data_IF_350142744303
#
_entry.id   IF_350142744303
#
_cell.length_a   1.000
_cell.length_b   1.000
_cell.length_c   1.000
_cell.angle_alpha   90.00
_cell.angle_beta   90.00
_cell.angle_gamma   90.00
#
_symmetry.space_group_name_H-M   'P 1'
#
loop_
_entity.id
_entity.type
_entity.pdbx_description
1 polymer ?
#
# COMPACT_ATOMS: atom_id res chain seq x y z
N UNK A 1 -25.34 -6.93 -7.43
CA UNK A 1 -24.71 -6.58 -5.73
C UNK A 1 -23.39 -7.48 -5.80
N UNK A 2 -22.34 -6.95 -5.74
CA UNK A 2 -21.08 -7.79 -5.25
C UNK A 2 -21.46 -8.16 -3.91
N UNK A 3 -20.88 -9.27 -3.41
CA UNK A 3 -20.96 -9.57 -2.06
C UNK A 3 -20.10 -8.63 -0.90
N UNK A 4 -21.27 -8.47 0.16
CA UNK A 4 -20.28 -7.43 0.79
C UNK A 4 -18.98 -8.71 1.78
N UNK A 5 -17.74 -7.85 2.56
CA UNK A 5 -16.77 -8.74 3.12
C UNK A 5 -17.56 -9.11 4.28
N UNK A 6 -18.60 -9.07 4.89
CA UNK A 6 -19.36 -9.84 5.90
C UNK A 6 -20.12 -10.77 5.79
N UNK A 7 -20.84 -10.54 4.11
CA UNK A 7 -21.05 -12.09 3.59
C UNK A 7 -20.10 -13.04 3.01
N UNK A 8 -19.13 -12.69 2.82
CA UNK A 8 -17.79 -13.80 2.19
C UNK A 8 -17.22 -14.03 3.75
N UNK A 9 -16.61 -13.79 4.91
CA UNK A 9 -16.78 -13.78 5.93
C UNK A 9 -18.05 -14.89 6.65
N UNK A 10 -18.97 -14.25 6.81
CA UNK A 10 -20.38 -15.77 7.12
C UNK A 10 -20.15 -16.86 6.47
N UNK A 11 -20.20 -16.88 5.01
CA UNK A 11 -20.16 -17.62 4.12
C UNK A 11 -18.67 -18.56 4.65
N UNK A 12 -17.85 -18.20 4.49
CA UNK A 12 -16.39 -19.42 5.34
C UNK A 12 -16.95 -19.97 6.58
N UNK A 13 -17.30 -18.90 7.27
CA UNK A 13 -18.05 -19.64 8.69
C UNK A 13 -18.82 -20.65 8.44
N UNK A 14 -19.71 -20.59 7.74
CA UNK A 14 -21.00 -21.69 7.34
C UNK A 14 -20.01 -22.87 6.63
N UNK A 15 -19.39 -22.67 5.88
CA UNK A 15 -18.83 -23.77 5.04
C UNK A 15 -17.97 -24.46 6.52
N UNK A 16 -16.80 -23.98 6.69
CA UNK A 16 -16.16 -24.33 8.29
C UNK A 16 -17.04 -25.05 9.30
N UNK A 17 -18.52 -24.90 9.11
CA UNK A 17 -18.92 -25.37 10.69
C UNK A 17 -18.58 -24.79 12.07
N UNK A 18 -18.18 -23.38 11.44
CA UNK A 18 -17.70 -22.44 12.47
C UNK A 18 -18.63 -21.39 13.06
N UNK A 19 -19.07 -21.15 14.56
CA UNK A 19 -20.02 -19.89 14.73
C UNK A 19 -18.97 -18.67 14.24
N UNK A 20 -19.88 -17.73 13.82
CA UNK A 20 -19.37 -16.36 13.48
C UNK A 20 -18.92 -15.62 14.61
N UNK A 21 -19.48 -16.32 15.96
CA UNK A 21 -19.05 -15.08 17.24
C UNK A 21 -17.79 -15.65 17.52
N UNK A 22 -17.05 -16.18 16.82
CA UNK A 22 -16.08 -17.28 17.52
C UNK A 22 -14.62 -16.41 16.29
N UNK A 23 -15.15 -15.97 15.41
CA UNK A 23 -14.27 -14.98 14.95
C UNK A 23 -13.54 -13.35 15.64
N UNK A 24 -12.63 -13.01 16.04
CA UNK A 24 -12.61 -11.67 16.72
C UNK A 24 -13.39 -10.58 15.37
N UNK A 25 -14.39 -10.31 15.78
CA UNK A 25 -14.31 -8.97 14.85
C UNK A 25 -13.34 -7.79 14.80
N UNK A 26 -13.00 -8.03 13.57
CA UNK A 26 -11.62 -6.60 12.98
C UNK A 26 -12.32 -5.50 13.45
N UNK A 27 -12.64 -5.13 15.18
CA UNK A 27 -12.91 -4.15 15.31
C UNK A 27 -12.29 -2.57 14.02
N UNK A 28 -12.56 -2.30 13.81
CA UNK A 28 -12.26 -0.76 13.41
C UNK A 28 -11.75 0.43 14.19
N UNK A 29 -11.01 0.09 15.02
CA UNK A 29 -10.32 0.84 15.85
C UNK A 29 -8.86 0.15 16.67
N UNK A 30 -8.78 -0.93 16.72
CA UNK A 30 -7.67 -1.65 17.42
C UNK A 30 -6.76 -1.69 15.96
N UNK A 31 -5.65 -0.39 16.55
CA UNK A 31 -4.08 -0.18 15.75
C UNK A 31 -3.46 -1.08 16.40
N UNK A 32 -3.66 -1.94 16.68
CA UNK A 32 -2.57 -3.49 17.11
C UNK A 32 -3.30 -4.50 16.64
N UNK A 33 -2.52 -5.02 15.49
CA UNK A 33 -2.87 -6.34 14.64
C UNK A 33 -3.07 -6.88 16.06
N UNK A 34 -4.26 -8.17 15.89
CA UNK A 34 -4.83 -8.65 16.92
C UNK A 34 -3.66 -10.08 17.10
N UNK A 35 -2.71 -10.06 15.76
CA UNK A 35 -1.68 -11.24 16.03
C UNK A 35 -0.37 -10.48 16.67
N UNK A 36 -0.35 -9.48 17.24
CA UNK A 36 0.97 -8.69 17.82
C UNK A 36 1.68 -8.58 16.90
N UNK A 37 1.57 -7.95 16.14
CA UNK A 37 2.30 -7.69 14.55
C UNK A 37 3.39 -6.39 15.39
N UNK A 38 4.58 -6.02 14.88
CA UNK A 38 5.40 -4.56 15.72
C UNK A 38 5.16 -4.04 14.02
N UNK A 39 4.63 -4.30 13.45
CA UNK A 39 3.91 -3.38 12.40
C UNK A 39 2.57 -2.98 11.67
N UNK A 40 1.86 -1.94 11.72
CA UNK A 40 0.85 -1.90 11.10
C UNK A 40 0.79 -1.58 9.17
N UNK A 41 -0.12 -2.27 9.27
CA UNK A 41 -0.41 -1.75 7.44
C UNK A 41 -1.20 -1.14 7.35
N UNK A 42 -0.55 0.57 7.04
CA UNK A 42 -1.51 1.40 6.55
C UNK A 42 -1.82 1.65 4.51
N UNK A 43 -3.32 1.40 4.50
CA UNK A 43 -3.51 1.22 2.75
C UNK A 43 -3.51 2.76 2.05
N UNK A 44 -2.77 2.55 1.41
CA UNK A 44 -2.89 4.56 0.79
C UNK A 44 -3.31 4.06 -0.47
N UNK A 45 -3.35 2.80 -1.32
CA UNK A 45 -3.57 3.07 -2.70
C UNK A 45 -4.27 1.48 -2.89
N UNK A 46 -5.38 1.45 -3.94
CA UNK A 46 -5.99 0.68 -4.61
C UNK A 46 -6.14 0.41 -5.67
N UNK A 47 -6.51 -0.65 -6.40
CA UNK A 47 -6.46 -0.77 -7.82
C UNK A 47 -5.47 -0.81 -8.86
N UNK A 48 -5.36 -1.20 -10.27
CA UNK A 48 -4.19 -0.58 -11.12
C UNK A 48 -4.42 -0.68 -12.25
N UNK A 49 -4.21 -0.01 -13.28
CA UNK A 49 -4.46 0.47 -14.64
C UNK A 49 -3.77 -0.21 -15.10
N UNK A 50 -2.42 -1.12 -15.46
CA UNK A 50 -1.90 -1.66 -16.14
C UNK A 50 -2.36 -2.76 -15.99
N UNK A 51 -2.02 -3.39 -17.42
CA UNK A 51 -3.26 -4.82 -17.68
C UNK A 51 -2.20 -6.09 -18.36
N UNK A 52 -1.15 -6.06 -17.54
CA UNK A 52 -0.22 -7.20 -17.22
C UNK A 52 -1.18 -8.24 -17.50
N UNK A 53 -0.43 -9.23 -18.99
CA UNK A 53 -1.45 -10.42 -19.32
C UNK A 53 -1.27 -11.60 -18.25
N UNK A 54 -0.90 -11.49 -17.32
CA UNK A 54 -0.42 -12.92 -15.97
C UNK A 54 -1.53 -12.16 -15.03
N UNK A 55 -1.82 -11.14 -14.96
CA UNK A 55 -2.27 -10.65 -13.76
C UNK A 55 -3.92 -9.91 -13.84
N UNK A 56 -4.60 -10.28 -12.80
CA UNK A 56 -6.09 -10.28 -12.82
C UNK A 56 -6.50 -9.24 -11.82
N UNK A 57 -5.51 -8.36 -10.87
CA UNK A 57 -5.84 -7.40 -10.00
C UNK A 57 -6.65 -6.29 -11.13
N UNK A 58 -6.47 -5.64 -11.94
CA UNK A 58 -6.90 -4.35 -12.72
C UNK A 58 -8.46 -5.14 -12.68
N UNK A 59 -9.14 -6.18 -13.27
CA UNK A 59 -10.37 -6.75 -13.22
C UNK A 59 -10.81 -7.00 -11.66
N UNK A 60 -9.93 -7.39 -10.90
CA UNK A 60 -10.29 -7.96 -9.44
C UNK A 60 -11.01 -6.61 -8.68
N UNK A 61 -10.10 -5.41 -9.22
CA UNK A 61 -9.67 -4.21 -7.82
C UNK A 61 -10.52 -3.33 -8.57
N UNK A 62 -10.36 -3.47 -10.37
CA UNK A 62 -10.70 -2.29 -10.78
C UNK A 62 -9.68 -0.64 -10.67
N UNK A 63 -9.85 0.24 -11.83
CA UNK A 63 -9.08 1.30 -11.45
C UNK A 63 -7.97 1.73 -10.41
N UNK A 64 -7.01 2.50 -10.88
CA UNK A 64 -6.30 2.68 -9.81
C UNK A 64 -7.05 3.60 -8.74
N UNK A 65 -6.81 3.99 -7.54
CA UNK A 65 -7.37 4.71 -6.83
C UNK A 65 -6.64 5.06 -5.17
N UNK A 66 -6.16 6.84 -4.62
CA UNK A 66 -5.40 6.61 -3.79
C UNK A 66 -6.34 7.09 -2.57
N UNK A 67 -5.63 6.97 -1.40
CA UNK A 67 -6.35 7.69 -0.69
C UNK A 67 -5.76 8.93 0.13
N UNK A 68 -6.75 9.90 0.17
CA UNK A 68 -6.57 11.20 0.70
C UNK A 68 -5.86 11.12 1.63
N UNK A 69 -4.69 12.39 1.47
CA UNK A 69 -3.36 12.58 2.21
C UNK A 69 -4.13 12.65 3.81
N UNK A 70 -4.81 13.76 3.86
CA UNK A 70 -5.22 13.94 5.88
C UNK A 70 -5.88 12.41 6.39
N UNK A 71 -6.45 11.28 5.57
CA UNK A 71 -7.19 10.18 6.09
C UNK A 71 -5.78 8.97 6.18
N UNK A 72 -4.47 9.41 5.20
CA UNK A 72 -3.58 8.53 5.67
C UNK A 72 -2.56 9.05 6.66
N UNK A 73 -2.13 10.68 6.64
CA UNK A 73 -2.25 10.96 8.35
C UNK A 73 -2.48 10.74 9.33
N UNK A 74 -4.04 10.45 9.36
CA UNK A 74 -4.59 10.34 11.16
C UNK A 74 -4.60 8.65 11.12
N UNK A 75 -4.83 7.90 10.13
CA UNK A 75 -4.22 6.65 10.50
C UNK A 75 -2.84 6.17 11.07
N UNK A 76 -2.05 7.12 10.19
CA UNK A 76 -0.50 6.99 11.06
C UNK A 76 -0.41 7.48 11.84
N UNK A 77 -1.04 8.60 12.67
CA UNK A 77 -1.18 9.46 13.79
C UNK A 77 -2.00 8.08 15.04
N UNK A 78 -3.12 7.55 14.84
CA UNK A 78 -3.23 6.79 15.23
C UNK A 78 -2.72 5.32 15.81
N UNK A 79 -1.64 4.61 14.55
CA UNK A 79 -0.43 4.06 14.76
C UNK A 79 0.46 4.63 15.73
N UNK A 80 0.93 5.83 15.65
CA UNK A 80 1.99 6.09 16.66
C UNK A 80 0.98 6.49 17.84
N UNK A 81 0.19 6.84 18.31
CA UNK A 81 -0.84 7.31 19.44
C UNK A 81 -1.18 5.46 20.38
N UNK A 82 -1.03 4.78 19.70
CA UNK A 82 -1.21 3.40 19.81
C UNK A 82 0.41 2.75 20.20
N UNK A 83 1.68 3.56 19.92
CA UNK A 83 2.70 2.87 20.16
C UNK A 83 3.35 1.92 19.23
N UNK A 84 2.90 1.67 17.97
CA UNK A 84 3.27 0.96 16.97
C UNK A 84 4.63 1.79 15.98
N UNK A 85 5.51 1.06 16.23
CA UNK A 85 7.17 1.56 15.75
C UNK A 85 7.59 1.75 14.38
N UNK A 86 6.82 0.55 14.15
CA UNK A 86 6.61 0.65 11.93
C UNK A 86 5.48 0.84 11.74
N UNK A 87 4.89 1.59 10.51
CA UNK A 87 3.73 1.34 9.97
C UNK A 87 4.64 0.90 8.45
N UNK A 88 3.83 0.25 7.92
CA UNK A 88 4.07 -0.46 6.41
C UNK A 88 2.88 0.50 5.54
N UNK A 89 3.17 1.16 4.22
CA UNK A 89 2.26 1.96 3.54
C UNK A 89 2.10 0.75 2.49
N UNK A 90 0.94 0.69 2.40
CA UNK A 90 0.55 -0.81 1.30
C UNK A 90 -0.34 -0.53 0.44
N UNK A 91 -0.64 -0.90 -1.25
CA UNK A 91 -1.06 -0.97 -2.32
C UNK A 91 -0.87 -1.65 -3.42
N UNK A 92 -1.37 -1.73 -4.63
CA UNK A 92 -1.30 -2.77 -5.52
C UNK A 92 -0.06 -2.00 -5.88
N UNK A 93 -0.20 -0.76 -6.28
CA UNK A 93 1.35 -0.09 -7.02
C UNK A 93 1.65 1.28 -6.45
N UNK A 94 2.54 1.69 -5.00
CA UNK A 94 2.61 2.53 -4.50
C UNK A 94 3.07 3.61 -5.64
N UNK A 95 3.91 3.50 -6.56
CA UNK A 95 4.60 4.22 -7.16
C UNK A 95 3.11 5.37 -7.81
N UNK A 96 2.12 4.49 -7.91
CA UNK A 96 0.88 5.05 -8.58
C UNK A 96 0.18 5.79 -7.68
N UNK A 97 0.26 6.28 -6.68
CA UNK A 97 -0.20 7.30 -5.63
C UNK A 97 -0.07 8.18 -5.81
N UNK A 98 -2.17 8.83 -6.20
CA UNK A 98 -2.21 10.28 -6.89
C UNK A 98 -3.27 10.74 -5.67
N UNK A 99 -2.67 11.07 -4.65
CA UNK A 99 -3.71 11.16 -3.33
C UNK A 99 -3.67 12.57 -3.52
N UNK A 100 -5.25 13.29 -2.95
CA UNK A 100 -5.85 14.55 -2.56
C UNK A 100 -5.12 14.88 -1.27
N UNK A 101 -4.97 16.22 -1.40
CA UNK A 101 -4.41 16.90 -0.29
C UNK A 101 -6.10 17.87 0.25
N UNK A 102 -6.17 18.49 1.49
CA UNK A 102 -6.50 19.18 1.81
C UNK A 102 -7.47 20.37 1.26
N UNK A 103 -6.67 20.69 0.02
CA UNK A 103 -7.22 21.99 -0.50
C UNK A 103 -7.42 21.11 -2.38
N UNK A 104 -7.72 20.16 -2.49
CA UNK A 104 -7.65 19.12 -3.32
C UNK A 104 -6.81 19.22 -4.56
N UNK A 105 -5.31 19.47 -3.89
CA UNK A 105 -4.11 19.18 -4.95
C UNK A 105 -3.87 18.02 -5.20
N UNK A 106 -3.06 17.63 -6.12
CA UNK A 106 -2.86 16.22 -6.60
C UNK A 106 -1.66 16.05 -5.67
N UNK A 107 -1.38 14.96 -4.77
CA UNK A 107 -0.42 14.36 -3.98
C UNK A 107 0.71 13.37 -4.42
N UNK A 108 1.60 13.50 -4.88
CA UNK A 108 2.43 12.16 -5.51
C UNK A 108 2.54 11.45 -3.82
N UNK A 109 3.56 10.15 -4.22
CA UNK A 109 4.20 9.24 -2.98
C UNK A 109 5.29 9.92 -2.31
N UNK A 110 5.96 10.97 -2.84
CA UNK A 110 7.31 11.18 -2.49
C UNK A 110 7.02 12.50 -1.09
N UNK A 111 5.74 13.56 -2.10
CA UNK A 111 5.39 14.66 -1.14
C UNK A 111 3.97 13.89 -0.04
N UNK A 112 3.42 12.99 0.10
CA UNK A 112 3.00 12.31 1.38
C UNK A 112 4.09 11.55 1.92
N UNK A 113 5.29 11.07 1.76
CA UNK A 113 6.24 10.48 2.60
C UNK A 113 6.86 11.91 3.24
N UNK A 114 6.99 13.17 2.52
CA UNK A 114 7.11 14.54 3.31
C UNK A 114 6.00 14.79 4.24
N UNK A 115 5.12 14.50 3.71
CA UNK A 115 4.05 14.80 4.76
C UNK A 115 3.68 14.10 5.91
N UNK A 116 4.28 12.76 6.09
CA UNK A 116 4.48 12.29 6.99
C UNK A 116 5.48 11.94 7.68
N UNK A 117 6.35 12.32 7.19
CA UNK A 117 8.17 12.89 8.29
C UNK A 117 7.47 14.17 8.91
N UNK A 118 7.21 15.20 8.13
CA UNK A 118 7.00 16.24 8.83
C UNK A 118 5.82 16.67 10.04
N UNK A 119 4.61 15.75 9.48
CA UNK A 119 3.36 15.92 10.39
C UNK A 119 2.96 15.01 11.60
N UNK A 120 3.69 13.57 11.81
CA UNK A 120 3.73 12.33 12.35
C UNK A 120 5.33 12.27 13.06
N UNK A 121 5.08 11.93 14.40
CA UNK A 121 6.53 10.95 14.76
C UNK A 121 6.41 9.84 14.88
N UNK A 122 5.63 9.38 13.92
CA UNK A 122 6.00 7.56 13.73
C UNK A 122 7.56 7.52 13.36
N UNK A 123 8.06 6.15 14.52
CA UNK A 123 9.30 5.92 14.28
C UNK A 123 9.80 5.43 12.65
N UNK A 124 8.79 4.03 12.56
CA UNK A 124 9.61 3.69 11.18
C UNK A 124 8.28 3.84 10.39
N UNK A 125 8.72 4.47 9.22
CA UNK A 125 7.71 3.99 7.85
C UNK A 125 8.45 3.23 6.80
N UNK A 126 7.44 1.93 6.24
CA UNK A 126 8.75 1.60 4.85
C UNK A 126 7.23 1.01 3.56
N UNK A 127 7.63 1.27 2.82
CA UNK A 127 7.24 1.79 1.52
C UNK A 127 7.24 0.20 0.94
N UNK A 128 5.69 -0.66 0.60
CA UNK A 128 5.69 -2.04 -0.03
C UNK A 128 6.32 -1.90 -1.26
N UNK A 129 5.32 -2.45 -1.94
CA UNK A 129 5.77 -2.20 -3.59
C UNK A 129 5.77 -1.33 -4.48
N UNK A 130 6.67 -0.82 -5.21
CA UNK A 130 6.78 -0.17 -6.25
C UNK A 130 7.19 -0.42 -7.81
N UNK A 131 6.67 -0.31 -8.41
CA UNK A 131 6.90 -0.75 -10.04
C UNK A 131 8.13 0.27 -10.26
N UNK A 132 9.33 -0.57 -11.28
CA UNK A 132 10.55 -0.19 -11.56
C UNK A 132 10.52 1.33 -12.30
N UNK A 133 9.34 1.78 -12.97
CA UNK A 133 8.75 2.54 -14.18
C UNK A 133 8.24 3.68 -12.93
N UNK A 134 7.87 3.26 -12.15
CA UNK A 134 7.54 4.55 -11.13
C UNK A 134 8.23 4.87 -9.82
N UNK A 135 9.46 4.38 -9.86
CA UNK A 135 10.75 5.22 -9.26
C UNK A 135 10.82 6.49 -9.86
N UNK A 136 10.97 7.72 -8.83
CA UNK A 136 11.40 8.67 -9.08
C UNK A 136 12.52 9.40 -8.22
N UNK A 137 13.29 10.36 -9.05
CA UNK A 137 14.23 11.19 -8.33
C UNK A 137 13.79 11.37 -6.99
N UNK A 138 12.36 12.39 -6.75
CA UNK A 138 11.73 12.91 -5.72
C UNK A 138 11.68 12.14 -4.45
N UNK A 139 11.05 10.82 -4.59
CA UNK A 139 11.16 9.67 -4.03
C UNK A 139 12.30 9.37 -3.36
N UNK A 140 13.38 9.09 -3.92
CA UNK A 140 14.70 8.81 -3.66
C UNK A 140 15.21 9.82 -2.73
N UNK A 141 14.97 11.04 -3.02
CA UNK A 141 15.46 12.09 -2.33
C UNK A 141 14.83 12.20 -0.78
N UNK A 142 13.89 12.16 -0.90
CA UNK A 142 12.82 12.00 0.65
C UNK A 142 13.83 10.82 1.31
N UNK A 143 13.66 9.79 0.51
CA UNK A 143 14.04 8.26 1.61
C UNK A 143 15.55 8.82 2.07
N UNK A 144 15.92 9.35 1.32
CA UNK A 144 17.64 10.08 1.48
C UNK A 144 17.39 10.94 2.64
N UNK A 145 16.68 11.57 2.89
CA UNK A 145 16.30 13.03 3.61
C UNK A 145 16.12 12.38 5.04
N UNK A 146 15.68 11.19 4.88
CA UNK A 146 15.33 10.49 6.38
C UNK A 146 15.86 9.05 6.45
N UNK A 147 16.72 9.19 6.75
CA UNK A 147 17.45 8.01 6.66
C UNK A 147 17.06 6.71 7.73
N UNK A 148 16.85 7.73 8.87
CA UNK A 148 16.74 6.91 10.28
C UNK A 148 15.20 6.73 10.56
N UNK A 149 14.14 6.70 9.33
CA UNK A 149 12.41 7.08 9.86
C UNK A 149 12.06 6.17 8.67
N UNK A 150 12.85 6.50 7.16
CA UNK A 150 12.04 5.51 6.16
C UNK A 150 13.33 4.24 5.98
N UNK A 151 12.50 3.54 6.25
CA UNK A 151 13.26 1.83 5.95
C UNK A 151 14.42 1.98 4.48
N UNK A 152 15.43 1.79 4.63
CA UNK A 152 16.46 1.36 3.36
C UNK A 152 15.80 0.48 2.42
N UNK A 153 14.32 0.25 2.14
CA UNK A 153 13.97 -0.97 1.60
C UNK A 153 13.44 -0.45 0.34
N UNK A 154 13.26 -1.09 -0.61
CA UNK A 154 12.38 -0.69 -1.91
C UNK A 154 12.08 -2.66 -2.48
N UNK A 155 10.60 -2.29 -3.03
CA UNK A 155 10.76 -4.06 -2.89
C UNK A 155 9.92 -3.96 -4.76
N UNK A 156 10.91 -3.99 -5.66
CA UNK A 156 10.45 -3.54 -7.33
C UNK A 156 9.99 -4.97 -8.04
N UNK A 157 9.75 -5.25 -8.14
CA UNK A 157 9.32 -6.42 -8.99
C UNK A 157 9.64 -6.37 -10.48
N UNK A 158 11.55 -7.30 -10.67
CA UNK A 158 11.42 -6.99 -11.79
C UNK A 158 10.89 -7.67 -13.00
N UNK A 159 10.00 -9.05 -11.98
CA UNK A 159 9.38 -9.94 -13.10
C UNK A 159 9.85 -11.38 -14.16
N UNK A 160 11.37 -10.35 -15.04
CA UNK A 160 11.97 -11.40 -15.84
C UNK A 160 13.04 -10.05 -16.03
N UNK A 161 13.96 -11.23 -16.11
CA UNK A 161 15.45 -10.36 -16.67
C UNK A 161 15.29 -10.94 -18.33
N UNK A 162 14.26 -10.86 -18.89
CA UNK A 162 14.28 -11.10 -20.40
C UNK A 162 13.38 -10.42 -20.59
N UNK A 163 13.71 -9.34 -21.95
CA UNK A 163 12.72 -7.95 -22.49
C UNK A 163 11.78 -8.31 -22.95
N UNK A 164 11.70 -9.42 -23.91
CA UNK A 164 11.14 -10.17 -24.76
C UNK A 164 10.16 -11.14 -23.52
N UNK A 165 10.23 -11.44 -22.64
CA UNK A 165 9.26 -11.97 -21.68
C UNK A 165 8.46 -10.79 -21.21
N UNK A 166 9.30 -9.52 -20.64
CA UNK A 166 8.85 -8.66 -20.19
C UNK A 166 7.94 -7.97 -21.37
N UNK A 167 7.62 -7.73 -22.78
CA UNK A 167 6.87 -7.52 -23.78
C UNK A 167 5.52 -8.28 -23.79
N UNK A 168 5.84 -9.70 -23.61
CA UNK A 168 4.82 -10.93 -23.43
C UNK A 168 3.95 -10.30 -22.53
N UNK A 169 4.54 -10.14 -21.30
CA UNK A 169 4.07 -9.91 -19.62
C UNK A 169 3.41 -8.51 -20.39
N UNK A 170 3.34 -7.69 -21.26
CA UNK A 170 2.56 -6.43 -21.00
C UNK A 170 3.55 -5.59 -20.36
N UNK A 171 4.87 -5.38 -20.09
CA UNK A 171 5.50 -4.34 -19.45
C UNK A 171 6.20 -3.41 -20.32
N UNK A 172 6.22 -2.08 -19.60
CA UNK A 172 6.56 -0.81 -20.11
C UNK A 172 8.03 -0.86 -20.13
N UNK A 173 9.01 -1.41 -19.67
CA UNK A 173 10.27 -1.67 -19.47
C UNK A 173 10.94 -2.73 -20.15
N UNK A 174 12.38 -2.75 -20.37
CA UNK A 174 12.98 -3.93 -21.03
C UNK A 174 14.59 -4.15 -19.64
N UNK A 175 14.79 -5.34 -19.49
CA UNK A 175 15.23 -5.91 -18.35
C UNK A 175 16.95 -4.84 -18.38
N UNK A 176 17.12 -4.46 -19.56
CA UNK A 176 18.63 -3.14 -19.08
C UNK A 176 17.66 -2.13 -18.65
N UNK A 177 16.48 -1.79 -18.62
CA UNK A 177 16.40 -0.41 -17.70
C UNK A 177 15.95 -0.49 -16.54
N UNK A 178 16.23 -1.98 -15.88
CA UNK A 178 16.19 -2.14 -14.56
C UNK A 178 17.24 -2.52 -13.70
#
# INVERSE_FOLDING_TARGET
AEPSKIDVAERVCEVLGVESDSVPACSDGEVVDALGRSRLGVKIQDGCNHRCTYCIVWKARGPERSVPVESVLEQVREAQEAGVPEVVLTGVNLGAYDGKSATDEHVEIDELLEAIMERTSIPHVRISSVEPMDISEPLLKVMARYPQRIAPFLHLPVQSGCTRTLHRMGRPYSAEDF
#
